data_IF_328963523347
#
_entry.id   IF_328963523347
#
_cell.length_a   1.000
_cell.length_b   1.000
_cell.length_c   1.000
_cell.angle_alpha   90.00
_cell.angle_beta   90.00
_cell.angle_gamma   90.00
#
_symmetry.space_group_name_H-M   'P 1'
#
loop_
_entity.id
_entity.type
_entity.pdbx_description
1 polymer ?
#
# COMPACT_ATOMS: atom_id res chain seq x y z
N UNK A 1 1.03 -28.72 -12.26
CA UNK A 1 0.13 -28.24 -11.60
C UNK A 1 0.44 -27.38 -10.22
N UNK A 2 1.35 -28.25 -9.34
CA UNK A 2 1.24 -27.27 -7.83
C UNK A 2 1.93 -25.88 -8.05
N UNK A 3 3.10 -26.06 -8.75
CA UNK A 3 3.90 -24.64 -8.66
C UNK A 3 3.16 -23.43 -8.68
N UNK A 4 1.92 -23.42 -9.84
CA UNK A 4 1.13 -22.12 -10.64
C UNK A 4 0.20 -21.85 -9.62
N UNK A 5 -0.12 -22.66 -8.72
CA UNK A 5 -1.03 -22.44 -7.83
C UNK A 5 -0.64 -21.66 -6.53
N UNK A 6 0.37 -22.07 -6.09
CA UNK A 6 1.54 -21.48 -4.86
C UNK A 6 1.54 -20.01 -5.59
N UNK A 7 2.41 -19.83 -6.43
CA UNK A 7 2.88 -18.21 -7.16
C UNK A 7 1.55 -17.86 -7.15
N UNK A 8 0.70 -18.23 -7.14
CA UNK A 8 -0.86 -17.50 -7.22
C UNK A 8 -1.23 -16.91 -5.95
N UNK A 9 -1.42 -17.84 -4.72
CA UNK A 9 -1.61 -17.82 -3.74
C UNK A 9 -0.85 -16.62 -2.73
N UNK A 10 0.73 -17.17 -3.14
CA UNK A 10 1.81 -15.94 -2.96
C UNK A 10 1.32 -14.30 -3.11
N UNK A 11 1.32 -14.66 -4.78
CA UNK A 11 1.53 -13.26 -4.85
C UNK A 11 -0.44 -12.44 -4.18
N UNK A 12 -1.64 -13.23 -4.37
CA UNK A 12 -2.81 -12.69 -3.82
C UNK A 12 -2.06 -12.45 -2.00
N UNK A 13 -1.79 -12.72 -1.43
CA UNK A 13 -0.89 -12.97 0.22
C UNK A 13 -0.20 -11.65 0.51
N UNK A 14 0.93 -11.61 -0.26
CA UNK A 14 1.77 -10.47 -0.60
C UNK A 14 0.90 -9.06 -0.93
N UNK A 15 -0.11 -9.27 -1.71
CA UNK A 15 -0.83 -7.58 -2.42
C UNK A 15 -1.41 -7.20 -0.84
N UNK A 16 -2.25 -8.55 -0.20
CA UNK A 16 -3.11 -8.35 0.63
C UNK A 16 -2.41 -7.56 1.97
N UNK A 17 -1.10 -8.48 1.99
CA UNK A 17 0.11 -7.75 3.21
C UNK A 17 0.45 -6.04 2.98
N UNK A 18 0.90 -5.77 1.67
CA UNK A 18 1.15 -4.63 1.51
C UNK A 18 0.36 -4.07 1.15
N UNK A 19 -1.32 -3.84 1.67
CA UNK A 19 -2.44 -3.06 1.22
C UNK A 19 -2.18 -2.70 2.41
N UNK A 20 -2.27 -3.46 3.90
CA UNK A 20 -2.49 -3.56 5.10
C UNK A 20 -1.41 -2.43 6.00
N UNK A 21 -0.02 -3.37 4.95
CA UNK A 21 1.01 -2.67 5.66
C UNK A 21 1.41 -0.79 5.14
N UNK A 22 0.87 -0.87 4.09
CA UNK A 22 0.24 0.30 3.59
C UNK A 22 -0.35 1.34 3.71
N UNK A 23 -1.62 0.84 4.41
CA UNK A 23 -2.41 1.56 5.21
C UNK A 23 -2.13 1.56 7.16
N UNK A 24 -1.18 0.99 7.94
CA UNK A 24 -0.86 1.17 9.18
C UNK A 24 0.45 2.22 8.72
N UNK A 25 1.12 1.74 8.06
CA UNK A 25 2.59 3.13 7.80
C UNK A 25 1.49 4.02 7.75
N UNK A 26 0.81 4.43 6.73
CA UNK A 26 -0.35 6.07 6.33
C UNK A 26 -0.63 6.55 7.59
N UNK A 27 -1.16 5.39 8.47
CA UNK A 27 -2.01 6.24 9.59
C UNK A 27 -0.73 6.63 10.37
N UNK A 28 0.35 5.84 10.47
CA UNK A 28 1.63 5.98 11.86
C UNK A 28 2.31 7.43 11.22
N UNK A 29 2.28 7.67 9.92
CA UNK A 29 2.92 9.12 9.62
C UNK A 29 1.75 10.25 9.46
N UNK A 30 0.80 9.85 9.57
CA UNK A 30 -0.68 10.75 9.36
C UNK A 30 -0.43 11.26 11.14
N UNK A 31 -0.79 10.76 12.20
CA UNK A 31 -0.80 10.44 13.60
C UNK A 31 0.18 11.08 14.15
N UNK A 32 1.06 10.49 13.80
CA UNK A 32 3.04 11.03 14.40
C UNK A 32 2.23 11.75 15.62
N UNK A 33 3.39 10.77 16.82
CA UNK A 33 3.38 10.99 17.93
C UNK A 33 4.42 12.38 18.59
N UNK A 34 3.80 13.41 18.89
CA UNK A 34 4.78 15.03 18.92
C UNK A 34 5.07 14.75 20.16
N UNK A 35 6.63 15.10 20.24
CA UNK A 35 7.89 15.03 21.39
C UNK A 35 7.92 16.48 21.69
N UNK A 36 7.25 17.33 20.72
CA UNK A 36 7.51 18.82 20.94
C UNK A 36 6.23 19.55 20.55
N UNK A 37 5.85 20.52 21.02
CA UNK A 37 5.04 21.17 20.93
C UNK A 37 4.96 21.67 19.70
N UNK A 38 3.92 21.95 18.43
CA UNK A 38 3.87 22.12 17.35
C UNK A 38 4.30 24.15 17.44
N UNK A 39 5.12 24.92 16.68
CA UNK A 39 5.61 26.02 16.55
C UNK A 39 4.72 26.81 15.74
N UNK A 40 3.94 27.79 15.70
CA UNK A 40 3.08 28.54 15.15
C UNK A 40 4.21 29.50 14.37
N UNK A 41 4.30 30.14 13.42
CA UNK A 41 4.65 31.11 12.55
C UNK A 41 3.81 32.38 13.11
N UNK A 42 3.89 33.02 13.68
CA UNK A 42 3.65 34.66 14.14
C UNK A 42 3.29 35.67 12.88
N UNK A 43 3.54 35.19 11.71
CA UNK A 43 3.32 36.25 10.43
C UNK A 43 2.02 35.43 9.47
N UNK A 44 2.23 34.18 9.56
CA UNK A 44 1.49 33.58 8.70
C UNK A 44 0.68 32.45 9.09
N UNK A 45 0.45 32.28 10.53
CA UNK A 45 -0.04 31.26 10.93
C UNK A 45 0.14 29.83 11.01
N UNK A 46 1.00 29.37 10.01
CA UNK A 46 1.39 28.19 9.82
C UNK A 46 1.69 27.16 10.53
N UNK A 47 1.57 26.27 10.81
CA UNK A 47 1.52 25.40 12.12
C UNK A 47 2.38 24.20 11.56
N UNK A 48 3.89 24.17 12.49
CA UNK A 48 4.79 23.33 11.98
C UNK A 48 5.01 22.62 13.17
N UNK A 49 5.08 21.09 12.90
CA UNK A 49 5.40 20.38 13.80
C UNK A 49 6.58 19.77 13.35
N UNK A 50 7.58 19.45 14.66
CA UNK A 50 9.16 19.35 13.90
C UNK A 50 9.63 19.31 12.87
N UNK A 51 9.32 21.14 12.48
CA UNK A 51 9.59 21.32 11.23
C UNK A 51 9.10 21.17 9.77
N UNK A 52 8.35 20.72 10.26
CA UNK A 52 7.43 19.96 8.74
C UNK A 52 5.88 20.72 9.25
N UNK A 53 5.15 21.20 7.65
CA UNK A 53 4.02 22.14 7.80
C UNK A 53 3.03 20.59 7.80
N UNK A 54 1.85 20.91 9.16
CA UNK A 54 1.08 20.52 9.46
C UNK A 54 -0.03 19.80 8.14
N UNK A 55 -0.36 20.09 7.33
CA UNK A 55 -1.02 19.40 6.07
C UNK A 55 0.21 18.78 5.16
N UNK A 56 1.48 19.11 4.91
CA UNK A 56 2.53 18.14 4.40
C UNK A 56 2.23 17.02 5.13
N UNK A 57 2.23 16.07 6.27
CA UNK A 57 2.47 15.51 6.66
C UNK A 57 1.96 14.86 5.91
N UNK A 58 -0.20 14.71 5.75
CA UNK A 58 -1.10 13.96 5.71
C UNK A 58 -1.00 13.84 3.83
N UNK A 59 -0.25 14.87 3.30
CA UNK A 59 0.07 14.44 2.01
C UNK A 59 1.12 13.37 1.78
N UNK A 60 1.91 13.73 2.46
CA UNK A 60 2.83 11.98 2.49
C UNK A 60 2.56 10.68 3.04
N UNK A 61 1.44 11.14 3.96
CA UNK A 61 0.93 9.92 4.73
C UNK A 61 -0.25 9.02 3.10
N UNK A 62 -0.93 9.83 2.66
CA UNK A 62 -1.83 10.11 1.66
C UNK A 62 -1.45 9.24 0.13
N UNK A 63 0.12 9.93 -0.19
CA UNK A 63 1.07 9.54 -1.25
C UNK A 63 1.26 7.87 -0.86
N UNK A 64 1.70 7.88 0.58
CA UNK A 64 1.87 5.78 0.95
C UNK A 64 0.87 5.37 0.63
N UNK A 65 -0.01 5.77 0.83
CA UNK A 65 -1.03 4.68 1.30
C UNK A 65 -1.88 4.69 -0.76
N UNK A 66 -1.80 5.16 -1.32
CA UNK A 66 -2.23 5.83 -2.41
C UNK A 66 -1.28 4.65 -3.09
N UNK A 67 -0.22 4.60 -3.54
CA UNK A 67 1.10 3.79 -3.70
C UNK A 67 0.85 2.81 -3.28
N UNK A 68 0.82 2.45 -2.56
CA UNK A 68 1.12 0.76 -1.77
C UNK A 68 -0.41 0.54 -1.96
N UNK A 69 -1.83 1.04 -2.19
CA UNK A 69 -2.80 0.39 -2.75
C UNK A 69 -2.76 0.17 -4.34
N UNK A 70 -2.32 1.12 -5.10
CA UNK A 70 -2.10 0.63 -6.70
C UNK A 70 -1.68 -0.63 -6.73
N UNK A 71 0.10 -0.60 -6.11
CA UNK A 71 0.67 -1.85 -6.26
C UNK A 71 -0.01 -3.10 -5.59
N UNK A 72 -0.91 -2.88 -4.16
CA UNK A 72 -1.58 -4.57 -4.10
C UNK A 72 -2.79 -4.43 -5.06
N UNK A 73 -3.14 -3.38 -5.82
CA UNK A 73 -4.65 -4.06 -7.04
C UNK A 73 -3.76 -4.60 -8.20
N UNK A 74 -2.28 -3.83 -8.49
CA UNK A 74 -1.79 -4.57 -9.64
C UNK A 74 -1.43 -5.86 -9.33
N UNK A 75 -0.89 -6.36 -8.39
CA UNK A 75 -0.50 -8.02 -7.56
C UNK A 75 -1.86 -8.42 -7.51
N UNK A 76 -2.97 -8.16 -6.75
CA UNK A 76 -4.26 -9.07 -7.25
C UNK A 76 -4.80 -9.41 -8.31
N UNK A 77 -4.69 -8.04 -9.38
CA UNK A 77 -4.96 -8.33 -11.31
C UNK A 77 -4.26 -9.59 -11.57
N UNK A 78 -2.52 -9.13 -11.28
CA UNK A 78 -1.83 -10.22 -11.43
C UNK A 78 -2.24 -11.67 -11.39
N UNK A 79 -2.45 -12.05 -10.38
CA UNK A 79 -2.97 -12.87 -9.52
C UNK A 79 -4.27 -13.82 -10.22
N UNK A 80 -5.52 -12.81 -10.23
CA UNK A 80 -6.06 -13.59 -11.07
C UNK A 80 -5.70 -13.96 -12.52
N UNK A 81 -5.17 -13.11 -13.14
CA UNK A 81 -4.06 -13.05 -14.37
C UNK A 81 -3.71 -14.97 -14.89
N UNK A 82 -2.37 -15.31 -13.48
CA UNK A 82 -2.08 -16.82 -13.59
C UNK A 82 -3.14 -17.21 -12.93
N UNK A 83 -4.18 -17.21 -12.43
CA UNK A 83 -5.12 -17.93 -12.56
C UNK A 83 -6.03 -18.60 -13.31
N UNK A 84 -6.71 -17.62 -14.37
CA UNK A 84 -6.99 -17.77 -16.00
C UNK A 84 -5.79 -18.58 -16.80
N UNK A 85 -4.59 -18.69 -16.49
CA UNK A 85 -3.48 -18.93 -17.76
C UNK A 85 -3.32 -20.28 -17.05
N UNK A 86 -3.32 -20.79 -15.76
CA UNK A 86 -3.06 -21.92 -15.28
C UNK A 86 -4.29 -22.91 -15.65
N UNK A 87 -5.70 -22.53 -15.35
CA UNK A 87 -6.41 -23.13 -16.13
C UNK A 87 -6.98 -23.43 -17.48
N UNK A 88 -6.31 -22.34 -18.63
CA UNK A 88 -6.21 -22.87 -19.62
C UNK A 88 -5.12 -23.44 -19.99
N UNK A 89 -3.73 -23.58 -19.64
CA UNK A 89 -3.12 -24.63 -19.36
C UNK A 89 -3.37 -26.37 -19.12
N UNK A 90 -4.23 -26.22 -18.14
CA UNK A 90 -4.24 -27.72 -17.68
C UNK A 90 -5.42 -27.89 -18.29
N UNK A 91 -6.02 -27.61 -19.09
CA UNK A 91 -7.17 -27.86 -19.80
C UNK A 91 -6.49 -28.18 -21.52
N UNK A 92 -5.55 -27.48 -21.87
CA UNK A 92 -4.89 -28.06 -22.77
C UNK A 92 -4.02 -29.34 -22.74
N UNK A 93 -3.35 -29.78 -21.48
CA UNK A 93 -2.99 -30.98 -20.96
C UNK A 93 -3.80 -31.88 -21.06
N UNK A 94 -4.91 -31.96 -20.94
CA UNK A 94 -6.20 -33.07 -21.10
C UNK A 94 -7.04 -33.32 -21.95
N UNK A 95 -6.51 -32.76 -22.73
CA UNK A 95 -6.48 -33.23 -24.88
C UNK A 95 -5.64 -33.83 -25.39
#
# INVERSE_FOLDING_TARGET
MIHGEIYRKLLLYSAILVAFGGAVTAIFLGLNFHLVPPDIDPDTGEVFYEGMLHPQRWWIATAVFMITLITSFIMMGLSAVIGILTEIRDKKNMD
#
